data_IF_501408544670
#
_entry.id   IF_501408544670
#
_cell.length_a   1.000
_cell.length_b   1.000
_cell.length_c   1.000
_cell.angle_alpha   90.00
_cell.angle_beta   90.00
_cell.angle_gamma   90.00
#
_symmetry.space_group_name_H-M   'P 1'
#
loop_
_entity.id
_entity.type
_entity.pdbx_description
1 polymer ?
#
# COMPACT_ATOMS: atom_id res chain seq x y z
N UNK A 1 -15.06 42.14 9.89
CA UNK A 1 -14.57 40.88 8.85
C UNK A 1 -14.13 40.18 10.05
N UNK A 2 -14.21 38.49 9.68
CA UNK A 2 -14.08 37.51 10.26
C UNK A 2 -12.98 36.98 9.91
N UNK A 3 -12.16 37.29 10.81
CA UNK A 3 -10.68 36.30 10.82
C UNK A 3 -11.07 34.86 10.79
N UNK A 4 -10.28 34.79 9.19
CA UNK A 4 -10.46 33.28 8.66
C UNK A 4 -9.43 32.71 9.34
N UNK A 5 -9.13 32.18 10.46
CA UNK A 5 -8.46 31.00 10.76
C UNK A 5 -7.36 30.25 10.14
N UNK A 6 -6.14 30.25 10.54
CA UNK A 6 -5.15 29.81 8.68
C UNK A 6 -5.54 28.36 9.21
N UNK A 7 -6.03 27.43 7.54
CA UNK A 7 -6.37 26.40 7.69
C UNK A 7 -5.10 25.79 7.94
N UNK A 8 -4.54 25.05 8.45
CA UNK A 8 -3.36 23.82 8.88
C UNK A 8 -2.85 22.95 7.81
N UNK A 9 -2.06 23.71 7.59
CA UNK A 9 -1.38 23.07 6.19
C UNK A 9 0.11 21.92 6.83
N UNK A 10 0.27 20.79 6.49
CA UNK A 10 1.65 20.33 6.46
C UNK A 10 2.07 19.17 5.06
N UNK A 11 3.11 19.11 5.35
CA UNK A 11 3.72 18.30 4.15
C UNK A 11 3.62 16.66 4.76
N UNK A 12 2.73 15.92 3.72
CA UNK A 12 2.39 14.64 4.46
C UNK A 12 2.41 13.46 3.42
N UNK A 13 2.75 12.62 3.94
CA UNK A 13 2.26 10.86 2.50
C UNK A 13 0.85 11.09 2.28
N UNK A 14 0.55 10.65 1.86
CA UNK A 14 -0.45 10.75 1.27
C UNK A 14 -1.06 9.50 0.42
N UNK A 15 -1.76 8.62 0.84
CA UNK A 15 -2.11 7.40 0.10
C UNK A 15 -3.83 7.07 -0.49
N UNK A 16 -3.87 7.14 -1.62
CA UNK A 16 -5.29 6.60 -2.06
C UNK A 16 -5.20 5.35 -2.94
N UNK A 17 -6.07 4.22 -2.67
CA UNK A 17 -6.15 2.99 -2.73
C UNK A 17 -7.66 2.55 -3.49
N UNK A 18 -7.45 1.57 -4.51
CA UNK A 18 -8.79 0.97 -5.01
C UNK A 18 -8.79 -0.59 -4.93
N UNK A 19 -9.93 -0.88 -4.97
CA UNK A 19 -10.05 -2.56 -5.22
C UNK A 19 -10.15 -3.20 -6.95
N UNK A 20 -9.36 -3.47 -7.70
CA UNK A 20 -8.69 -3.65 -8.80
C UNK A 20 -10.30 -4.92 -9.49
N UNK A 21 -11.29 -4.65 -10.76
CA UNK A 21 -12.19 -5.29 -10.54
C UNK A 21 -13.56 -5.59 -9.66
N UNK A 22 -13.29 -4.52 -8.58
CA UNK A 22 -14.47 -4.39 -7.82
C UNK A 22 -16.05 -4.55 -8.71
N UNK A 23 -16.28 -3.78 -9.82
CA UNK A 23 -17.71 -3.99 -10.44
C UNK A 23 -18.14 -5.71 -10.74
N UNK A 24 -17.09 -6.43 -10.60
CA UNK A 24 -17.25 -8.15 -10.92
C UNK A 24 -17.57 -8.74 -9.97
N UNK A 25 -17.42 -8.39 -8.66
CA UNK A 25 -17.44 -9.06 -7.10
C UNK A 25 -19.24 -9.53 -7.33
N UNK A 26 -19.22 -10.91 -6.84
CA UNK A 26 -20.33 -11.27 -6.80
C UNK A 26 -21.25 -11.33 -5.51
N UNK A 27 -20.36 -10.81 -4.36
CA UNK A 27 -20.76 -10.08 -3.29
C UNK A 27 -20.44 -8.90 -2.80
N UNK A 28 -20.50 -7.43 -3.39
CA UNK A 28 -19.83 -6.39 -3.17
C UNK A 28 -19.95 -6.05 -1.64
N UNK A 29 -20.95 -6.47 -1.02
CA UNK A 29 -21.46 -6.24 0.42
C UNK A 29 -20.09 -6.91 1.36
N UNK A 30 -19.98 -8.23 0.92
CA UNK A 30 -18.64 -9.18 1.87
C UNK A 30 -17.33 -8.52 1.21
N UNK A 31 -17.28 -8.11 -0.21
CA UNK A 31 -15.92 -7.33 -0.89
C UNK A 31 -15.89 -5.96 0.24
N UNK A 32 -16.90 -5.58 0.55
CA UNK A 32 -16.50 -3.89 1.34
C UNK A 32 -16.43 -4.33 2.81
N UNK A 33 -16.85 -5.40 3.78
CA UNK A 33 -16.67 -6.44 4.76
C UNK A 33 -15.18 -6.50 5.01
N UNK A 34 -14.69 -7.26 4.12
CA UNK A 34 -13.06 -7.56 4.00
C UNK A 34 -12.36 -6.74 3.77
N UNK A 35 -12.50 -5.65 2.96
CA UNK A 35 -11.22 -4.37 2.67
C UNK A 35 -11.34 -3.26 3.73
N UNK A 36 -12.61 -3.62 4.14
CA UNK A 36 -12.92 -2.12 5.87
C UNK A 36 -12.17 -2.75 6.69
N UNK A 37 -12.16 -4.29 6.99
CA UNK A 37 -11.13 -4.94 8.10
C UNK A 37 -9.94 -4.21 7.78
N UNK A 38 -9.39 -5.13 7.17
CA UNK A 38 -7.36 -4.55 6.23
C UNK A 38 -7.44 -3.12 6.57
N UNK A 39 -8.48 -2.10 6.63
CA UNK A 39 -7.94 -0.65 6.33
C UNK A 39 -8.25 -0.38 7.92
N UNK A 40 -9.15 -0.33 8.47
CA UNK A 40 -9.70 -0.03 10.14
C UNK A 40 -7.73 0.29 10.89
N UNK A 41 -7.08 -0.75 10.38
CA UNK A 41 -5.59 -1.07 11.85
C UNK A 41 -4.59 -0.16 10.75
N UNK A 42 -4.67 0.20 9.67
CA UNK A 42 -4.22 1.26 8.58
C UNK A 42 -3.76 2.74 8.96
N UNK A 43 -5.27 3.14 9.37
CA UNK A 43 -5.35 4.72 9.03
C UNK A 43 -6.50 5.01 7.74
N UNK A 44 -6.74 3.90 7.04
CA UNK A 44 -7.34 4.35 5.84
C UNK A 44 -8.82 4.31 6.15
N UNK A 45 -9.88 4.71 5.60
CA UNK A 45 -10.67 4.81 5.47
C UNK A 45 -11.82 4.84 3.85
N UNK A 46 -12.83 4.30 3.84
CA UNK A 46 -13.62 4.73 2.22
C UNK A 46 -13.91 6.00 2.07
N UNK A 47 -13.34 6.53 0.49
CA UNK A 47 -13.93 7.52 0.65
C UNK A 47 -15.17 7.52 -0.44
N UNK A 48 -14.94 7.06 -1.36
CA UNK A 48 -16.90 6.47 -2.82
C UNK A 48 -16.66 4.96 -3.43
N UNK A 49 -17.22 4.59 -3.07
CA UNK A 49 -17.84 2.85 -3.96
C UNK A 49 -16.08 2.21 -3.26
N UNK A 50 -15.24 2.29 -4.19
CA UNK A 50 -14.11 0.92 -3.85
C UNK A 50 -13.16 1.50 -3.98
N UNK A 51 -12.82 2.73 -3.49
CA UNK A 51 -11.90 3.69 -3.11
C UNK A 51 -11.44 4.41 -1.91
N UNK A 52 -10.62 4.32 -1.74
CA UNK A 52 -10.09 4.50 -0.15
C UNK A 52 -8.84 5.29 -0.09
N UNK A 53 -8.72 6.17 1.37
CA UNK A 53 -7.23 7.03 1.52
C UNK A 53 -7.00 7.01 2.65
N UNK A 54 -5.63 7.48 3.02
CA UNK A 54 -5.11 8.20 4.42
C UNK A 54 -4.13 8.87 3.85
N UNK A 55 -3.55 10.07 5.48
CA UNK A 55 -2.27 10.57 5.19
C UNK A 55 -1.59 9.98 6.63
N UNK A 56 -0.41 10.19 6.53
CA UNK A 56 0.62 9.45 7.38
C UNK A 56 1.84 10.67 7.33
N UNK A 57 2.64 10.42 7.98
CA UNK A 57 3.98 11.72 8.84
C UNK A 57 5.01 11.38 7.72
N UNK A 58 5.28 10.11 6.77
CA UNK A 58 6.12 9.76 5.52
C UNK A 58 5.30 9.23 4.62
N UNK A 59 6.47 9.06 4.07
CA UNK A 59 6.16 8.16 2.63
C UNK A 59 6.26 7.02 2.76
N UNK A 60 7.27 6.30 3.77
CA UNK A 60 7.80 5.30 4.19
C UNK A 60 6.53 4.56 4.95
N UNK A 61 6.00 5.24 5.81
CA UNK A 61 4.40 5.06 6.74
C UNK A 61 3.35 4.69 5.84
N UNK A 62 3.09 5.30 5.04
CA UNK A 62 2.01 4.95 3.36
C UNK A 62 2.10 3.75 2.70
N UNK A 63 3.66 3.56 2.43
CA UNK A 63 3.98 2.53 1.70
C UNK A 63 3.94 1.43 2.63
N UNK A 64 4.27 0.84 3.70
CA UNK A 64 3.93 0.21 4.74
C UNK A 64 2.00 0.03 4.84
N UNK A 65 1.61 0.90 5.31
CA UNK A 65 0.41 0.73 5.27
C UNK A 65 -0.29 -0.16 3.66
N UNK A 66 0.22 0.55 2.72
CA UNK A 66 0.40 0.18 1.32
C UNK A 66 0.13 -1.44 1.47
N UNK A 67 1.60 -2.21 1.80
CA UNK A 67 2.17 -3.26 1.60
C UNK A 67 1.39 -4.30 2.61
N UNK A 68 1.14 -3.55 3.69
CA UNK A 68 -0.06 -4.23 4.75
C UNK A 68 -1.12 -4.66 4.65
N UNK A 69 -1.76 -3.67 3.82
CA UNK A 69 -3.31 -4.12 3.00
C UNK A 69 -3.08 -4.83 2.06
N UNK A 70 -2.20 -4.74 1.08
CA UNK A 70 -2.45 -5.69 0.44
C UNK A 70 -2.02 -7.17 0.82
N UNK A 71 -1.22 -7.30 1.33
CA UNK A 71 -1.07 -8.42 1.85
C UNK A 71 -1.96 -9.24 3.03
N UNK A 72 -3.18 -8.14 3.31
CA UNK A 72 -4.26 -9.00 4.25
C UNK A 72 -5.47 -9.65 3.69
N UNK A 73 -5.21 -8.84 2.11
CA UNK A 73 -6.39 -8.91 1.26
C UNK A 73 -5.71 -9.98 0.11
N UNK A 74 -4.42 -10.43 -0.04
CA UNK A 74 -3.93 -11.44 -1.41
C UNK A 74 -4.22 -12.29 -0.78
N UNK A 75 -4.23 -13.35 -1.46
CA UNK A 75 -4.70 -13.18 -3.20
C UNK A 75 -6.16 -13.32 -3.60
N UNK A 76 -6.93 -13.20 -2.50
CA UNK A 76 -8.53 -13.00 -2.53
C UNK A 76 -9.30 -11.94 -3.01
N UNK A 77 -8.60 -10.81 -3.02
CA UNK A 77 -8.92 -9.37 -3.31
C UNK A 77 -7.43 -8.48 -4.01
N UNK A 78 -7.50 -7.94 -5.16
CA UNK A 78 -6.73 -7.61 -5.71
C UNK A 78 -6.74 -5.67 -5.45
N UNK A 79 -5.71 -5.23 -4.99
CA UNK A 79 -5.93 -3.72 -4.75
C UNK A 79 -4.64 -3.14 -5.28
N UNK A 80 -4.62 -1.78 -5.56
CA UNK A 80 -4.00 -1.14 -6.19
C UNK A 80 -3.92 0.66 -5.41
N UNK A 81 -2.60 1.01 -5.45
CA UNK A 81 -2.05 2.20 -4.53
C UNK A 81 -1.62 3.21 -5.56
N UNK A 82 -1.81 4.66 -5.22
CA UNK A 82 -1.23 5.81 -5.49
C UNK A 82 -0.45 6.38 -4.13
N UNK A 83 0.86 6.59 -3.55
CA UNK A 83 1.39 7.31 -2.97
C UNK A 83 1.89 8.45 -3.23
N UNK A 84 1.66 9.49 -2.68
CA UNK A 84 2.03 11.12 -3.27
C UNK A 84 2.88 11.28 -1.61
N UNK A 85 3.87 13.14 -1.49
CA UNK A 85 4.40 13.69 -0.75
C UNK A 85 4.22 14.61 -1.45
N UNK A 86 3.47 16.09 -0.11
CA UNK A 86 2.81 16.80 -0.85
C UNK A 86 2.42 17.78 1.02
N UNK A 87 1.99 18.87 0.28
CA UNK A 87 1.41 19.54 1.20
C UNK A 87 -0.06 19.36 1.17
N UNK A 88 -0.91 19.10 2.71
CA UNK A 88 -2.02 18.74 2.63
C UNK A 88 -2.93 19.86 3.45
N UNK A 89 -4.05 19.85 3.13
CA UNK A 89 -4.42 21.24 4.16
C UNK A 89 -5.92 20.73 4.12
N UNK A 90 -6.55 20.78 5.43
CA UNK A 90 -7.49 20.41 6.29
C UNK A 90 -8.62 20.99 5.69
N UNK A 91 -9.58 20.85 4.53
CA UNK A 91 -10.46 21.97 4.25
C UNK A 91 -11.88 21.98 5.67
N UNK A 92 -12.14 20.93 5.87
CA UNK A 92 -13.61 20.84 6.66
C UNK A 92 -13.15 19.42 8.17
N UNK A 93 -12.58 19.73 9.45
CA UNK A 93 -12.13 18.87 10.23
C UNK A 93 -13.78 18.14 10.19
N UNK A 94 -14.77 18.85 10.43
CA UNK A 94 -15.22 17.99 10.76
C UNK A 94 -16.28 17.08 10.20
N UNK A 95 -15.77 16.86 8.49
CA UNK A 95 -15.81 16.08 7.91
C UNK A 95 -14.97 14.93 7.71
N UNK A 96 -13.38 15.39 7.55
CA UNK A 96 -11.62 14.98 7.66
C UNK A 96 -11.53 15.43 6.17
N UNK A 97 -12.66 16.39 5.84
CA UNK A 97 -12.50 16.72 3.84
C UNK A 97 -10.89 17.28 4.03
N UNK A 98 -9.93 16.95 2.95
CA UNK A 98 -8.30 17.06 3.20
C UNK A 98 -8.58 17.54 1.27
N UNK A 99 -7.26 18.61 0.76
CA UNK A 99 -6.88 19.13 -0.22
C UNK A 99 -5.36 19.18 -0.73
N UNK A 100 -4.88 19.40 -1.65
CA UNK A 100 -3.59 19.76 -1.90
C UNK A 100 -2.41 18.31 -2.52
N UNK A 101 -1.37 19.48 -3.19
CA UNK A 101 -0.41 18.74 -3.92
C UNK A 101 0.19 17.37 -3.47
N UNK A 102 -0.08 16.37 -1.87
CA UNK A 102 0.14 15.56 -1.71
C UNK A 102 -1.12 14.44 -2.60
N UNK A 103 -2.28 15.07 -2.11
CA UNK A 103 -3.56 14.60 -2.81
C UNK A 103 -3.41 14.06 -4.24
N UNK A 104 -2.97 15.33 -4.75
CA UNK A 104 -2.76 15.60 -6.23
C UNK A 104 -1.83 14.46 -6.78
N UNK A 105 -0.61 14.58 -6.03
CA UNK A 105 0.21 13.44 -6.44
C UNK A 105 -0.24 11.61 -5.83
N UNK A 106 -1.00 11.33 -5.10
CA UNK A 106 -1.29 10.08 -4.78
C UNK A 106 -2.33 10.09 -5.84
N UNK A 107 -3.17 10.98 -6.15
CA UNK A 107 -4.42 10.36 -7.99
C UNK A 107 -3.49 9.82 -8.82
N UNK A 108 -2.41 11.19 -9.50
CA UNK A 108 -1.72 10.75 -10.58
C UNK A 108 -1.05 9.66 -10.17
N UNK A 109 -0.30 9.25 -9.06
CA UNK A 109 0.22 7.92 -9.06
C UNK A 109 -0.58 6.43 -9.15
N UNK A 110 -1.94 6.78 -8.50
CA UNK A 110 -2.67 5.57 -8.75
C UNK A 110 -3.17 5.06 -10.03
N UNK A 111 -3.39 6.54 -11.06
CA UNK A 111 -3.91 6.21 -12.33
C UNK A 111 -2.99 6.20 -12.96
N UNK A 112 -1.58 6.13 -12.80
CA UNK A 112 -0.06 5.69 -13.20
C UNK A 112 -0.25 4.14 -13.46
N UNK A 113 -0.82 3.76 -12.33
CA UNK A 113 -0.43 2.34 -12.04
C UNK A 113 -1.53 1.70 -12.53
N UNK A 114 -2.86 2.36 -12.86
CA UNK A 114 -3.47 1.56 -13.45
C UNK A 114 -3.40 1.67 -14.95
N UNK A 115 -3.02 2.64 -15.34
CA UNK A 115 -2.66 2.51 -16.85
C UNK A 115 -1.05 1.25 -17.21
N UNK A 116 -0.66 1.54 -16.36
CA UNK A 116 0.97 0.64 -16.39
C UNK A 116 0.44 -1.14 -16.53
N UNK A 117 -0.25 -1.23 -15.55
CA UNK A 117 -1.25 -2.92 -15.57
C UNK A 117 -1.78 -3.50 -16.76
N UNK A 118 -1.87 -2.57 -17.13
CA UNK A 118 -2.82 -2.92 -19.02
C UNK A 118 -1.80 -3.20 -19.96
N UNK A 119 -0.33 -2.68 -19.51
CA UNK A 119 0.51 -3.12 -20.46
C UNK A 119 1.60 -4.69 -19.90
N UNK A 120 1.34 -6.12 -20.72
CA UNK A 120 2.14 -7.10 -20.27
C UNK A 120 3.53 -6.91 -19.51
N UNK A 121 4.08 -5.91 -19.61
CA UNK A 121 5.27 -6.13 -18.96
C UNK A 121 5.50 -5.24 -17.43
N UNK A 122 3.97 -4.98 -17.09
CA UNK A 122 3.88 -4.30 -16.02
C UNK A 122 2.47 -4.76 -15.23
N UNK A 123 1.85 -5.85 -15.68
CA UNK A 123 0.77 -6.44 -15.27
C UNK A 123 1.09 -6.62 -14.05
N UNK A 124 2.02 -7.23 -13.29
CA UNK A 124 2.32 -6.90 -12.19
C UNK A 124 2.02 -5.70 -11.16
N UNK A 125 2.12 -4.53 -11.49
CA UNK A 125 2.46 -3.06 -10.57
C UNK A 125 0.83 -2.84 -10.01
N UNK A 126 1.10 -2.45 -9.38
CA UNK A 126 0.01 -1.90 -7.96
C UNK A 126 0.28 -1.13 -7.29
N UNK A 127 1.60 -0.42 -7.02
CA UNK A 127 1.89 0.77 -5.94
C UNK A 127 2.63 1.89 -7.07
N UNK A 128 2.92 2.92 -7.07
CA UNK A 128 3.42 4.12 -7.43
C UNK A 128 3.22 5.03 -6.76
N UNK A 129 4.45 5.65 -6.78
CA UNK A 129 5.10 7.15 -5.46
C UNK A 129 5.14 8.86 -6.90
N UNK A 130 4.39 9.29 -6.36
CA UNK A 130 4.58 10.92 -6.97
C UNK A 130 5.14 12.01 -5.97
N UNK A 131 5.40 13.41 -6.21
CA UNK A 131 5.53 14.32 -5.36
C UNK A 131 6.14 15.32 -6.23
N UNK A 132 4.77 16.21 -5.46
CA UNK A 132 4.65 17.56 -6.06
C UNK A 132 5.83 18.85 -5.57
N UNK A 133 6.14 18.37 -4.18
CA UNK A 133 6.59 19.03 -3.04
C UNK A 133 8.27 19.15 -3.38
N UNK A 134 8.96 20.33 -3.22
CA UNK A 134 10.48 19.69 -3.32
C UNK A 134 11.56 18.87 -2.83
N UNK A 135 10.87 19.13 -1.74
CA UNK A 135 11.74 17.99 -0.89
C UNK A 135 10.59 16.91 -0.83
N UNK A 136 11.38 15.86 -0.53
CA UNK A 136 11.27 14.18 0.06
C UNK A 136 12.18 13.35 -0.75
N UNK A 137 11.32 12.30 -0.74
CA UNK A 137 12.91 11.47 -1.74
C UNK A 137 12.14 10.97 -2.66
N UNK A 138 12.97 10.31 -3.80
CA UNK A 138 13.38 10.71 -4.99
C UNK A 138 12.47 9.26 -5.47
N UNK A 139 11.57 10.13 -6.53
CA UNK A 139 10.26 9.14 -7.35
C UNK A 139 10.61 8.19 -8.05
N UNK A 140 12.31 8.84 -8.91
CA UNK A 140 12.50 6.78 -9.66
C UNK A 140 13.02 6.27 -8.84
N UNK A 141 13.78 6.53 -7.79
CA UNK A 141 15.06 5.74 -6.87
C UNK A 141 13.63 5.04 -6.06
N UNK A 142 12.36 5.14 -5.43
CA UNK A 142 11.21 4.54 -4.81
C UNK A 142 10.60 4.02 -5.84
N UNK A 143 10.17 4.43 -7.45
CA UNK A 143 9.48 3.16 -7.88
C UNK A 143 10.46 2.21 -8.58
N UNK A 144 11.54 2.79 -8.64
CA UNK A 144 12.95 0.93 -8.59
C UNK A 144 12.40 0.50 -8.01
N UNK A 145 12.52 0.51 -6.57
CA UNK A 145 12.25 -0.34 -5.53
C UNK A 145 10.73 -1.13 -5.72
N UNK A 146 9.57 -0.38 -5.80
CA UNK A 146 8.21 -0.36 -5.81
C UNK A 146 7.82 -1.54 -6.91
N UNK A 147 8.28 -1.38 -8.13
CA UNK A 147 8.15 -2.01 -9.37
C UNK A 147 8.90 -3.48 -9.33
N UNK A 148 10.09 -3.43 -8.54
CA UNK A 148 10.73 -5.19 -8.17
C UNK A 148 9.78 -5.79 -7.35
N UNK A 149 9.66 -4.85 -6.22
CA UNK A 149 8.26 -5.50 -5.38
C UNK A 149 7.34 -6.39 -5.95
N UNK A 150 6.86 -5.54 -6.46
CA UNK A 150 5.25 -5.88 -7.27
C UNK A 150 5.58 -7.08 -8.45
N UNK A 151 6.68 -6.74 -8.72
CA UNK A 151 7.11 -7.92 -9.92
C UNK A 151 7.35 -9.19 -8.82
N UNK A 152 7.85 -9.03 -8.16
CA UNK A 152 8.11 -10.46 -7.30
C UNK A 152 6.59 -10.71 -6.08
N UNK A 153 5.71 -9.71 -5.64
CA UNK A 153 4.71 -10.38 -5.38
C UNK A 153 3.82 -10.85 -6.47
N UNK A 154 3.54 -10.32 -7.68
CA UNK A 154 3.20 -11.00 -8.48
C UNK A 154 3.31 -12.12 -8.77
N UNK A 155 4.49 -12.85 -8.57
CA UNK A 155 5.16 -13.74 -9.13
C UNK A 155 5.02 -15.17 -7.70
N UNK A 156 4.73 -15.07 -6.66
CA UNK A 156 4.07 -15.60 -5.69
C UNK A 156 3.07 -16.52 -5.36
N UNK A 157 3.21 -17.65 -5.02
CA UNK A 157 1.91 -18.50 -4.77
C UNK A 157 1.28 -18.06 -3.05
N UNK A 158 -0.34 -18.57 -3.26
CA UNK A 158 -0.42 -17.82 -1.68
C UNK A 158 -0.01 -18.41 -0.67
N UNK A 159 0.89 -19.44 -0.54
CA UNK A 159 1.50 -19.99 0.75
C UNK A 159 2.80 -18.95 1.08
N UNK A 160 3.24 -18.61 0.06
CA UNK A 160 4.42 -17.25 0.10
C UNK A 160 4.09 -15.90 0.74
N UNK A 161 3.14 -15.77 0.20
CA UNK A 161 2.13 -14.61 0.44
C UNK A 161 1.99 -14.40 1.81
N UNK A 162 1.16 -15.83 2.68
CA UNK A 162 0.82 -16.04 4.30
C UNK A 162 2.32 -16.03 4.80
N UNK A 163 3.07 -16.48 4.46
CA UNK A 163 4.36 -16.58 5.03
C UNK A 163 5.08 -15.29 5.49
N UNK A 164 5.07 -14.34 4.34
CA UNK A 164 5.76 -12.70 4.11
C UNK A 164 4.82 -12.30 4.66
N UNK A 165 3.50 -12.54 4.81
CA UNK A 165 2.11 -11.66 6.16
C UNK A 165 3.12 -11.92 7.46
N UNK A 166 2.78 -12.86 7.25
CA UNK A 166 3.45 -13.56 9.30
C UNK A 166 5.17 -12.54 9.57
N UNK A 167 5.96 -12.72 8.75
CA UNK A 167 7.50 -12.29 8.49
C UNK A 167 7.58 -11.15 8.81
N UNK A 168 6.65 -10.76 8.12
CA UNK A 168 6.34 -8.97 8.19
C UNK A 168 5.70 -8.67 9.49
N UNK A 169 4.73 -9.06 9.89
CA UNK A 169 3.93 -9.49 11.67
C UNK A 169 5.30 -9.64 12.67
N UNK A 170 6.79 -10.03 12.36
CA UNK A 170 7.51 -10.80 13.04
C UNK A 170 7.48 -12.32 13.88
N UNK A 171 6.18 -12.92 13.43
CA UNK A 171 6.06 -14.13 13.66
C UNK A 171 7.52 -15.00 12.86
N UNK A 172 7.46 -16.01 14.27
CA UNK A 172 8.99 -16.59 13.37
C UNK A 172 9.19 -17.52 12.78
N UNK A 173 10.17 -18.22 12.29
CA UNK A 173 10.27 -19.69 10.97
C UNK A 173 9.36 -20.57 11.41
N UNK A 174 9.35 -20.73 12.70
CA UNK A 174 9.52 -21.42 13.43
C UNK A 174 8.01 -21.77 13.52
N UNK A 175 6.73 -20.75 14.28
CA UNK A 175 5.77 -20.69 14.51
C UNK A 175 5.18 -20.60 12.89
N UNK A 176 5.28 -20.12 12.22
CA UNK A 176 5.02 -19.90 10.55
C UNK A 176 4.79 -21.41 10.10
N UNK A 177 6.46 -22.40 10.51
CA UNK A 177 6.23 -23.73 9.95
C UNK A 177 5.05 -24.74 10.83
N UNK A 178 4.66 -24.17 11.99
CA UNK A 178 3.14 -24.71 12.90
C UNK A 178 2.06 -24.11 12.04
N UNK A 179 1.96 -23.22 11.80
CA UNK A 179 0.70 -22.56 10.99
C UNK A 179 0.52 -23.28 9.72
N UNK A 180 1.42 -23.32 8.91
CA UNK A 180 1.35 -24.02 7.78
C UNK A 180 1.29 -25.45 7.39
N UNK A 181 1.99 -26.43 8.63
CA UNK A 181 1.60 -27.95 8.87
C UNK A 181 2.80 -27.80 7.78
N UNK A 182 4.05 -27.10 7.82
CA UNK A 182 5.30 -27.87 7.26
C UNK A 182 6.40 -27.62 8.29
N UNK A 183 7.97 -28.34 7.80
CA UNK A 183 8.66 -28.15 8.86
C UNK A 183 9.58 -26.78 8.62
N UNK A 184 10.23 -26.37 9.56
CA UNK A 184 10.94 -25.12 9.95
C UNK A 184 12.11 -25.29 8.68
N UNK A 185 12.84 -25.92 7.68
CA UNK A 185 13.96 -26.14 7.18
C UNK A 185 13.17 -25.43 5.77
N UNK A 186 11.64 -26.48 5.69
CA UNK A 186 11.08 -25.79 4.22
C UNK A 186 10.18 -24.54 3.85
N UNK A 187 9.62 -23.92 5.30
CA UNK A 187 10.14 -22.72 5.98
C UNK A 187 11.47 -21.61 4.94
N UNK A 188 12.38 -22.08 5.41
CA UNK A 188 13.45 -21.34 5.17
C UNK A 188 13.83 -21.18 3.79
N UNK A 189 13.62 -22.90 3.52
CA UNK A 189 14.08 -23.28 1.58
C UNK A 189 13.03 -22.32 0.66
N UNK A 190 11.43 -22.25 1.20
CA UNK A 190 11.10 -21.03 0.56
C UNK A 190 11.03 -19.89 0.98
N UNK A 191 11.92 -19.29 1.74
CA UNK A 191 11.90 -17.37 2.16
C UNK A 191 12.87 -17.61 1.06
N UNK A 192 13.85 -18.14 1.12
CA UNK A 192 15.11 -18.15 0.29
C UNK A 192 15.08 -18.07 -1.17
N UNK A 193 14.32 -19.34 -1.90
CA UNK A 193 13.34 -19.08 -3.23
C UNK A 193 12.79 -18.19 -3.37
N UNK A 194 11.91 -17.97 -2.84
CA UNK A 194 10.99 -17.40 -3.50
C UNK A 194 11.08 -15.90 -3.30
N UNK A 195 12.20 -15.42 -2.45
CA UNK A 195 12.74 -14.14 -2.11
C UNK A 195 12.04 -13.58 -1.10
N UNK A 196 11.70 -13.72 -0.29
CA UNK A 196 10.31 -13.60 1.31
C UNK A 196 11.79 -12.60 2.08
N UNK A 197 12.59 -12.89 2.39
CA UNK A 197 13.47 -12.20 3.62
C UNK A 197 14.08 -10.95 2.51
N UNK A 198 14.22 -10.93 1.46
CA UNK A 198 14.66 -9.87 0.60
C UNK A 198 13.57 -8.71 0.74
N UNK A 199 12.45 -9.15 0.39
CA UNK A 199 11.46 -8.31 0.30
C UNK A 199 11.02 -7.99 2.24
N UNK A 200 11.43 -8.65 2.88
CA UNK A 200 11.57 -8.04 4.22
C UNK A 200 12.36 -6.74 4.59
N UNK A 201 13.75 -6.95 4.50
CA UNK A 201 14.80 -6.04 4.03
C UNK A 201 14.43 -5.00 3.51
N UNK A 202 13.66 -4.89 2.45
CA UNK A 202 13.15 -4.22 1.11
C UNK A 202 11.80 -3.22 1.96
N UNK A 203 11.44 -4.01 2.39
CA UNK A 203 10.12 -3.18 2.99
C UNK A 203 10.66 -2.22 4.41
N UNK A 204 11.36 -2.70 5.24
CA UNK A 204 11.81 -2.08 5.96
C UNK A 204 12.69 -1.12 5.60
N UNK A 205 13.50 -1.09 4.31
CA UNK A 205 14.15 0.49 3.40
C UNK A 205 13.11 1.03 3.34
N UNK A 206 12.20 1.29 2.58
CA UNK A 206 11.61 1.78 2.25
C UNK A 206 10.58 1.96 3.25
N UNK A 207 9.83 1.40 4.72
CA UNK A 207 9.12 2.14 5.36
C UNK A 207 10.04 3.27 6.41
N UNK A 208 11.32 3.03 6.18
CA UNK A 208 12.22 4.17 6.63
C UNK A 208 12.28 5.77 5.78
N UNK A 209 11.96 5.72 4.84
CA UNK A 209 11.92 6.79 3.61
C UNK A 209 10.98 8.23 4.62
N UNK A 210 11.86 9.08 4.35
CA UNK A 210 10.79 9.74 4.85
C UNK A 210 9.46 10.36 3.73
#
# INVERSE_FOLDING_TARGET
>A
MNEVKPVASSVRGTLIGDVVGSRHASDRAELHRQVDQALAHNGLAFTVGDEFQGSYPTVGAALDAALTVRLALAPEVDVRFGVGWGEVTMLDSGTGIQDGPGWWSAREAIEWAGAAQQQPALAAVRTAYRRQHPTGPDPDAVNAALLCRDHLLGSMDARSLRLLRGLLGHTTKKELAAMEGISASAVSQRTARDGLDLLVLAADYLKSVR
#
